data_IF_183200207101
#
_entry.id   IF_183200207101
#
_cell.length_a   1.000
_cell.length_b   1.000
_cell.length_c   1.000
_cell.angle_alpha   90.00
_cell.angle_beta   90.00
_cell.angle_gamma   90.00
#
_symmetry.space_group_name_H-M   'P 1'
#
loop_
_entity.id
_entity.type
_entity.pdbx_description
1 polymer ?
#
# COMPACT_ATOMS: atom_id res chain seq x y z
N UNK A 1 12.45 6.68 -15.26
CA UNK A 1 11.16 7.04 -14.77
C UNK A 1 10.43 5.66 -15.42
N UNK A 2 9.84 5.34 -14.43
CA UNK A 2 8.86 4.28 -14.36
C UNK A 2 7.68 4.42 -15.29
N UNK A 3 6.31 3.31 -15.21
CA UNK A 3 5.66 3.82 -16.47
C UNK A 3 4.55 3.33 -14.76
N UNK A 4 3.48 4.38 -15.25
CA UNK A 4 2.46 3.91 -14.62
C UNK A 4 1.68 2.70 -14.50
N UNK A 5 1.96 2.56 -13.26
CA UNK A 5 1.19 0.78 -12.76
C UNK A 5 1.20 0.74 -11.32
N UNK A 6 1.12 -0.92 -11.23
CA UNK A 6 0.91 -1.55 -10.04
C UNK A 6 2.47 -2.14 -9.80
N UNK A 7 2.37 -2.06 -8.51
CA UNK A 7 3.90 -2.26 -8.64
C UNK A 7 4.63 -3.52 -7.58
N UNK A 8 4.92 -4.65 -6.81
CA UNK A 8 4.99 -5.04 -6.00
C UNK A 8 6.91 -5.00 -5.66
N UNK A 9 6.75 -4.34 -4.09
CA UNK A 9 8.27 -4.08 -3.99
C UNK A 9 8.78 -5.23 -3.40
N UNK A 10 9.93 -5.55 -4.06
CA UNK A 10 10.82 -7.08 -3.48
C UNK A 10 12.24 -6.15 -2.87
N UNK A 11 12.06 -6.74 -1.68
CA UNK A 11 12.88 -6.37 -0.83
C UNK A 11 14.41 -6.86 -0.95
N UNK A 12 14.27 -8.00 -0.74
CA UNK A 12 15.71 -8.79 -1.23
C UNK A 12 16.80 -8.35 -1.90
N UNK A 13 15.70 -8.29 -3.46
CA UNK A 13 16.75 -7.30 -4.40
C UNK A 13 16.92 -5.91 -4.62
N UNK A 14 16.20 -5.11 -3.62
CA UNK A 14 15.35 -3.92 -3.65
C UNK A 14 14.97 -3.68 -5.17
N UNK A 15 13.82 -3.91 -5.73
CA UNK A 15 13.41 -4.24 -6.55
C UNK A 15 11.83 -3.92 -6.96
N UNK A 16 10.96 -3.15 -8.23
CA UNK A 16 9.98 -3.52 -8.45
C UNK A 16 9.48 -4.13 -9.17
N UNK A 17 8.43 -5.33 -8.87
CA UNK A 17 8.34 -5.93 -9.94
C UNK A 17 6.78 -5.34 -10.25
N UNK A 18 6.30 -5.34 -11.58
CA UNK A 18 5.84 -4.90 -12.30
C UNK A 18 4.15 -5.70 -12.53
N UNK A 19 3.51 -5.29 -11.67
CA UNK A 19 2.05 -6.17 -11.70
C UNK A 19 1.11 -6.38 -12.72
N UNK A 20 0.52 -4.88 -12.89
CA UNK A 20 -0.50 -4.75 -14.11
C UNK A 20 -0.58 -3.07 -14.33
N UNK A 21 -1.09 -2.40 -14.65
CA UNK A 21 -1.33 -1.13 -15.22
C UNK A 21 -2.66 -0.69 -14.47
N UNK A 22 -2.96 0.60 -14.63
CA UNK A 22 -3.61 1.24 -13.84
C UNK A 22 -5.01 1.19 -14.12
N UNK A 23 -6.01 1.41 -13.38
CA UNK A 23 -7.64 0.92 -13.71
C UNK A 23 -7.62 2.63 -14.12
N UNK A 24 -8.84 2.69 -15.17
CA UNK A 24 -9.46 4.14 -15.18
C UNK A 24 -9.47 4.78 -13.67
N UNK A 25 -9.47 6.46 -13.88
CA UNK A 25 -9.30 7.19 -12.61
C UNK A 25 -10.52 6.97 -11.87
N UNK A 26 -12.11 7.09 -12.47
CA UNK A 26 -12.89 6.89 -12.12
C UNK A 26 -13.32 5.94 -11.00
N UNK A 27 -12.41 4.54 -11.31
CA UNK A 27 -12.43 3.37 -10.73
C UNK A 27 -11.80 3.59 -9.68
N UNK A 28 -10.80 3.89 -9.53
CA UNK A 28 -9.44 4.11 -8.76
C UNK A 28 -10.12 5.42 -7.67
N UNK A 29 -10.76 6.76 -7.92
CA UNK A 29 -11.50 6.93 -7.02
C UNK A 29 -12.26 6.28 -6.51
N UNK A 30 -13.13 5.82 -6.81
CA UNK A 30 -14.36 4.53 -6.27
C UNK A 30 -13.79 3.59 -5.01
N UNK A 31 -12.69 3.12 -5.24
CA UNK A 31 -11.48 2.52 -4.52
C UNK A 31 -10.79 3.35 -3.52
N UNK A 32 -10.23 4.60 -3.50
CA UNK A 32 -9.64 5.35 -2.59
C UNK A 32 -10.82 6.51 -1.94
N UNK A 33 -11.95 6.79 -2.63
CA UNK A 33 -13.06 7.84 -1.52
C UNK A 33 -12.58 8.86 -2.72
N UNK A 34 -13.10 10.01 -1.66
CA UNK A 34 -13.92 11.18 -1.92
C UNK A 34 -12.40 12.66 -1.60
N UNK A 35 -11.06 12.12 -1.24
CA UNK A 35 -10.79 12.80 -0.64
C UNK A 35 -9.26 13.57 -1.95
N UNK A 36 -9.35 14.50 -2.33
CA UNK A 36 -9.04 14.73 -3.76
C UNK A 36 -7.24 14.78 -3.60
N UNK A 37 -6.89 15.55 -2.19
CA UNK A 37 -5.29 15.16 -2.25
C UNK A 37 -4.93 13.67 -1.89
N UNK A 38 -5.75 12.85 -1.95
CA UNK A 38 -5.39 11.28 -1.48
C UNK A 38 -5.50 10.72 -3.03
N UNK A 39 -6.39 10.97 -3.68
CA UNK A 39 -6.46 10.33 -4.96
C UNK A 39 -6.03 10.24 -5.91
N UNK A 40 -5.54 12.01 -5.97
CA UNK A 40 -4.55 12.84 -7.10
C UNK A 40 -3.30 12.54 -6.58
N UNK A 41 -3.03 12.15 -5.55
CA UNK A 41 -1.14 12.12 -5.28
C UNK A 41 -0.72 11.25 -6.22
N UNK A 42 0.72 11.52 -6.95
CA UNK A 42 1.35 10.93 -7.66
C UNK A 42 1.64 9.96 -7.20
N UNK A 43 2.09 9.07 -5.55
CA UNK A 43 2.74 8.09 -5.46
C UNK A 43 1.57 7.42 -4.54
N UNK A 44 1.74 6.06 -4.75
CA UNK A 44 0.56 5.24 -3.32
C UNK A 44 1.55 4.16 -2.81
N UNK A 45 1.74 3.94 -1.71
CA UNK A 45 2.20 3.02 -0.89
C UNK A 45 0.54 2.38 -0.35
N UNK A 46 0.77 0.68 -0.69
CA UNK A 46 -0.41 0.20 0.07
C UNK A 46 0.54 -1.03 0.84
N UNK A 47 0.44 -0.87 2.19
CA UNK A 47 0.88 -1.90 2.97
C UNK A 47 0.15 -3.49 3.49
N UNK A 48 0.70 -4.47 2.84
CA UNK A 48 -0.22 -5.63 2.78
C UNK A 48 0.88 -6.57 4.13
N UNK A 49 0.25 -7.41 4.50
CA UNK A 49 0.57 -8.76 5.17
C UNK A 49 0.28 -9.68 4.62
N UNK A 50 1.08 -10.75 4.19
CA UNK A 50 0.68 -12.10 3.91
C UNK A 50 0.79 -12.97 5.12
N UNK A 51 -0.31 -13.51 5.77
CA UNK A 51 -0.27 -14.27 7.16
C UNK A 51 0.32 -15.89 7.09
N UNK A 52 0.64 -15.86 5.60
CA UNK A 52 1.21 -17.78 5.53
C UNK A 52 2.35 -17.04 5.24
N UNK A 53 3.34 -16.11 5.24
CA UNK A 53 4.55 -15.66 5.71
C UNK A 53 5.21 -15.95 7.07
N UNK A 54 4.65 -15.94 8.09
CA UNK A 54 4.84 -16.06 9.27
C UNK A 54 4.12 -17.07 10.47
N UNK A 55 2.94 -18.22 9.46
CA UNK A 55 1.65 -19.14 9.96
C UNK A 55 3.13 -20.15 10.33
N UNK A 56 3.85 -20.68 9.96
CA UNK A 56 4.88 -21.39 10.11
C UNK A 56 5.83 -21.74 11.53
N UNK A 57 6.14 -20.35 12.20
CA UNK A 57 6.39 -19.40 13.54
C UNK A 57 5.67 -19.49 14.61
N UNK A 58 4.72 -18.74 14.19
CA UNK A 58 3.57 -18.48 15.23
C UNK A 58 1.90 -18.74 14.46
N UNK A 59 1.82 -19.85 15.88
CA UNK A 59 0.49 -20.16 15.69
C UNK A 59 -0.71 -19.30 15.72
N UNK A 60 -1.74 -19.28 15.22
CA UNK A 60 -2.79 -18.70 14.88
C UNK A 60 -2.97 -17.21 15.43
N UNK A 61 -3.37 -16.61 16.59
CA UNK A 61 -3.79 -15.11 16.84
C UNK A 61 -2.33 -14.54 17.12
N UNK A 62 -1.66 -15.44 17.79
CA UNK A 62 -0.31 -14.08 17.45
C UNK A 62 0.94 -13.76 15.96
N UNK A 63 0.78 -14.75 14.93
CA UNK A 63 0.72 -14.52 13.69
C UNK A 63 0.38 -12.67 13.23
N UNK A 64 -1.23 -12.82 13.67
CA UNK A 64 -2.18 -11.97 12.63
C UNK A 64 -1.22 -10.51 13.71
N UNK A 65 -1.70 -10.68 15.16
CA UNK A 65 -1.09 -9.50 15.88
C UNK A 65 0.49 -9.27 15.16
N UNK A 66 1.34 -9.93 15.17
CA UNK A 66 2.83 -9.57 14.56
C UNK A 66 2.62 -8.99 13.27
N UNK A 67 1.74 -9.13 12.48
CA UNK A 67 1.52 -8.56 11.05
C UNK A 67 0.70 -6.89 11.27
N UNK A 68 -0.08 -7.16 11.99
CA UNK A 68 -0.65 -6.04 12.20
C UNK A 68 0.06 -4.69 12.98
N UNK A 69 1.21 -5.24 14.17
CA UNK A 69 2.45 -4.33 14.14
C UNK A 69 3.51 -4.15 13.29
N UNK A 70 3.89 -5.08 12.60
CA UNK A 70 4.74 -4.68 11.62
C UNK A 70 4.17 -4.05 10.07
N UNK A 71 2.75 -3.92 9.79
CA UNK A 71 2.43 -2.67 9.44
C UNK A 71 2.41 -1.59 9.64
N UNK A 72 1.89 -1.99 10.57
CA UNK A 72 1.64 -0.68 11.33
C UNK A 72 2.92 0.83 11.39
N UNK A 73 4.16 -0.03 11.80
CA UNK A 73 5.64 0.58 11.98
C UNK A 73 6.46 0.42 10.50
N UNK A 74 5.47 -0.34 9.29
CA UNK A 74 6.39 -0.09 7.89
C UNK A 74 5.76 0.98 7.30
N UNK A 75 4.52 1.60 7.61
CA UNK A 75 3.42 2.51 7.43
C UNK A 75 3.56 4.07 7.60
N UNK A 76 4.38 3.85 9.39
CA UNK A 76 4.92 5.08 9.83
C UNK A 76 6.34 5.17 9.05
N UNK A 77 6.99 4.28 9.00
CA UNK A 77 8.59 4.35 8.12
C UNK A 77 7.97 5.21 6.83
N UNK A 78 7.61 4.72 5.95
CA UNK A 78 7.16 5.28 4.78
C UNK A 78 6.80 6.77 5.31
N UNK A 79 6.10 6.97 6.31
CA UNK A 79 5.65 8.62 6.44
C UNK A 79 7.01 9.65 6.62
N UNK A 80 7.76 8.95 7.85
CA UNK A 80 8.36 9.55 7.73
C UNK A 80 10.07 9.57 7.05
N UNK A 81 10.11 8.84 6.28
CA UNK A 81 10.93 8.94 4.82
C UNK A 81 10.68 9.66 3.86
N UNK A 82 8.78 10.05 3.67
CA UNK A 82 8.50 11.16 2.72
C UNK A 82 8.96 12.24 3.53
N UNK A 83 8.61 12.43 4.62
CA UNK A 83 9.16 14.03 5.51
C UNK A 83 10.67 13.93 5.27
N UNK A 84 11.80 12.92 5.63
CA UNK A 84 13.07 13.34 5.45
C UNK A 84 13.23 13.65 3.94
N UNK A 85 11.86 13.26 2.98
CA UNK A 85 12.82 13.54 1.61
C UNK A 85 12.07 14.67 1.01
N UNK A 86 11.67 15.61 2.03
CA UNK A 86 10.71 17.21 1.77
C UNK A 86 9.55 16.59 0.89
N UNK A 87 8.73 15.51 1.43
CA UNK A 87 7.01 14.79 0.77
C UNK A 87 6.35 15.19 1.73
N UNK A 88 4.70 15.03 1.28
CA UNK A 88 3.94 15.14 2.19
C UNK A 88 3.45 14.04 1.99
N UNK A 89 2.74 13.21 3.04
CA UNK A 89 2.11 12.46 3.14
C UNK A 89 0.95 11.90 3.52
N UNK A 90 -0.19 11.30 3.30
CA UNK A 90 -1.59 11.04 3.93
C UNK A 90 -1.74 9.53 3.88
N UNK A 91 -1.71 8.76 4.96
CA UNK A 91 -1.89 7.58 5.45
C UNK A 91 -3.68 7.80 5.63
N UNK A 92 -4.31 6.77 4.99
CA UNK A 92 -6.15 6.01 5.03
C UNK A 92 -5.98 4.72 5.10
N UNK A 93 -6.89 4.02 5.95
CA UNK A 93 -7.31 3.07 6.57
C UNK A 93 -8.75 2.79 6.08
N UNK A 94 -9.29 3.36 5.03
CA UNK A 94 -10.91 3.55 4.86
C UNK A 94 -10.35 3.61 3.16
N UNK A 95 -10.27 2.59 2.79
CA UNK A 95 -10.66 2.31 1.07
C UNK A 95 -10.99 0.99 0.70
N UNK A 96 -11.19 0.42 -0.51
CA UNK A 96 -12.04 -0.88 -0.97
C UNK A 96 -10.62 -1.71 -1.83
N UNK A 97 -10.42 -2.28 -1.01
CA UNK A 97 -9.05 -3.73 -0.85
C UNK A 97 -9.26 -4.40 -2.00
N UNK A 98 -10.45 -4.93 -2.16
CA UNK A 98 -10.75 -5.71 -3.11
C UNK A 98 -10.90 -5.08 -4.67
N UNK A 99 -11.41 -3.69 -4.87
CA UNK A 99 -10.82 -3.29 -6.44
C UNK A 99 -9.62 -3.12 -6.50
N UNK A 100 -9.20 -2.65 -5.82
CA UNK A 100 -7.25 -2.66 -5.79
C UNK A 100 -6.66 -3.61 -6.09
N UNK A 101 -6.96 -4.78 -5.28
CA UNK A 101 -6.59 -6.58 -5.22
C UNK A 101 -7.19 -6.81 -7.20
N UNK A 102 -8.04 -6.71 -7.25
CA UNK A 102 -8.64 -7.14 -8.59
C UNK A 102 -7.59 -6.26 -9.62
N UNK A 103 -7.53 -5.31 -9.75
CA UNK A 103 -6.83 -4.74 -10.55
C UNK A 103 -5.14 -4.71 -10.27
N UNK A 104 -4.92 -5.13 -9.73
CA UNK A 104 -3.07 -5.47 -8.91
C UNK A 104 -3.15 -7.24 -9.60
N UNK A 105 -4.50 -7.59 -9.87
CA UNK A 105 -4.11 -9.04 -9.94
C UNK A 105 -3.74 -9.83 -8.85
N UNK A 106 -3.69 -9.72 -7.78
CA UNK A 106 -4.30 -10.06 -6.06
C UNK A 106 -5.39 -10.75 -5.43
N UNK A 107 -5.10 -11.65 -5.44
CA UNK A 107 -6.74 -12.14 -4.41
C UNK A 107 -6.68 -11.75 -2.93
N UNK A 108 -7.86 -10.51 -2.92
CA UNK A 108 -7.57 -9.64 -1.73
C UNK A 108 -7.93 -10.17 -0.48
N UNK A 109 -8.86 -11.55 -0.60
CA UNK A 109 -9.20 -12.46 0.79
C UNK A 109 -7.53 -13.11 1.10
N UNK A 110 -6.50 -13.34 0.57
CA UNK A 110 -5.13 -13.94 0.62
C UNK A 110 -4.51 -12.97 1.81
N UNK A 111 -4.77 -11.37 2.31
CA UNK A 111 -3.84 -11.12 2.83
C UNK A 111 -4.67 -10.15 3.95
N UNK A 112 -3.78 -9.82 4.79
CA UNK A 112 -4.24 -8.36 5.72
C UNK A 112 -3.81 -7.12 5.37
N UNK A 113 -4.78 -6.22 4.59
CA UNK A 113 -4.66 -5.34 4.09
C UNK A 113 -4.54 -3.93 5.08
N UNK A 114 -3.22 -3.04 5.25
CA UNK A 114 -3.07 -2.28 6.07
C UNK A 114 -3.56 -0.90 6.29
N UNK A 115 -2.51 0.32 5.20
CA UNK A 115 -2.57 0.90 5.37
C UNK A 115 -2.65 1.52 3.75
N UNK A 116 -3.07 2.59 3.08
CA UNK A 116 -3.10 3.01 1.57
C UNK A 116 -2.44 4.60 2.25
N UNK A 117 -0.99 4.58 1.82
CA UNK A 117 -0.74 6.04 2.07
C UNK A 117 0.05 6.89 0.62
N UNK A 118 -1.17 8.05 0.73
CA UNK A 118 -0.71 8.94 -0.39
C UNK A 118 0.54 9.88 -0.10
N UNK A 119 1.54 9.69 -1.23
CA UNK A 119 2.89 10.70 -1.39
C UNK A 119 3.03 11.92 -2.34
N UNK A 120 3.53 12.95 -2.12
CA UNK A 120 3.29 13.68 -3.49
C UNK A 120 4.19 14.93 -2.49
N UNK A 121 4.95 15.92 -3.52
CA UNK A 121 5.67 17.14 -3.40
C UNK A 121 4.83 17.84 -2.67
N UNK A 122 6.02 18.23 -1.66
CA UNK A 122 5.57 19.83 -0.90
C UNK A 122 5.14 20.86 -1.57
N UNK A 123 3.62 21.36 -1.59
CA UNK A 123 3.92 22.45 -2.58
C UNK A 123 3.88 23.56 -1.38
N UNK A 124 4.66 24.74 -1.67
CA UNK A 124 5.11 25.81 -0.63
C UNK A 124 4.35 27.01 -0.85
#
# INVERSE_FOLDING_TARGET
>A
SIDDGYYLYHPKNHSLLFLNHLEPYKEWKTAVGKQSHVVDAPIHFITVGDPRVISWKYESLNSIRTLWLEIGHLSQVIQMVATATDHLSRGISLFREDIIADNAGLDWRSFLWGMLIAVGPRDD
#
